data_IF_659490384856
#
_entry.id   IF_659490384856
#
_cell.length_a   1.000
_cell.length_b   1.000
_cell.length_c   1.000
_cell.angle_alpha   90.00
_cell.angle_beta   90.00
_cell.angle_gamma   90.00
#
_symmetry.space_group_name_H-M   'P 1'
#
loop_
_entity.id
_entity.type
_entity.pdbx_description
1 polymer ?
#
# COMPACT_ATOMS: atom_id res chain seq x y z
N UNK A 1 -5.81 -7.32 8.66
CA UNK A 1 -5.14 -5.47 8.21
C UNK A 1 -5.11 -4.72 9.60
N UNK A 2 -5.59 -4.80 10.91
CA UNK A 2 -5.52 -4.79 12.02
C UNK A 2 -4.15 -4.70 12.91
N UNK A 3 -3.55 -5.68 12.35
CA UNK A 3 -1.86 -6.08 13.19
C UNK A 3 -0.88 -5.26 12.06
N UNK A 4 -1.51 -5.66 10.50
CA UNK A 4 -0.14 -4.53 9.99
C UNK A 4 -0.64 -2.78 10.53
N UNK A 5 -1.54 -2.49 10.33
CA UNK A 5 -1.86 -1.19 10.67
C UNK A 5 -1.12 -0.76 11.86
N UNK A 6 -1.14 -1.71 13.35
CA UNK A 6 -0.68 -1.15 14.45
C UNK A 6 1.01 -1.59 14.30
N UNK A 7 1.51 -2.45 13.28
CA UNK A 7 2.84 -2.08 13.30
C UNK A 7 3.44 -1.15 12.42
N UNK A 8 3.09 -0.53 11.49
CA UNK A 8 3.00 0.70 10.62
C UNK A 8 3.51 1.54 11.21
N UNK A 9 2.31 2.01 12.72
CA UNK A 9 2.10 2.70 13.65
C UNK A 9 3.14 3.08 14.44
N UNK A 10 3.63 1.75 14.95
CA UNK A 10 4.80 1.43 16.22
C UNK A 10 5.79 2.19 15.13
N UNK A 11 6.42 1.74 14.07
CA UNK A 11 7.43 1.56 13.69
C UNK A 11 7.52 2.85 12.71
N UNK A 12 6.62 3.84 12.27
CA UNK A 12 6.13 4.55 11.95
C UNK A 12 7.15 5.93 13.08
N UNK A 13 6.91 5.32 14.22
CA UNK A 13 7.65 6.51 15.41
C UNK A 13 9.28 6.22 15.88
N UNK A 14 9.43 5.18 15.03
CA UNK A 14 10.87 5.05 15.13
C UNK A 14 11.45 5.26 13.56
N UNK A 15 11.11 5.54 13.11
CA UNK A 15 11.38 5.83 11.44
C UNK A 15 12.58 6.91 11.44
N UNK A 16 13.40 6.83 10.73
CA UNK A 16 14.43 7.64 9.76
C UNK A 16 14.81 7.74 8.73
N UNK A 17 14.51 8.87 8.40
CA UNK A 17 14.51 8.80 6.72
C UNK A 17 15.72 8.52 6.16
N UNK A 18 16.39 7.52 5.49
CA UNK A 18 17.59 7.44 4.57
C UNK A 18 18.14 8.61 4.42
N UNK A 19 19.20 8.66 5.07
CA UNK A 19 20.05 9.81 4.84
C UNK A 19 20.66 9.76 3.38
N UNK A 20 20.90 10.08 2.61
CA UNK A 20 21.33 9.22 1.16
C UNK A 20 23.04 9.49 1.50
N UNK A 21 23.14 8.36 2.41
CA UNK A 21 24.83 7.92 2.09
C UNK A 21 24.64 6.56 1.99
N UNK A 22 25.34 6.24 1.42
CA UNK A 22 25.70 4.97 0.63
C UNK A 22 25.70 3.57 1.36
N UNK A 23 25.67 2.21 1.25
CA UNK A 23 26.07 1.34 1.93
C UNK A 23 25.15 0.83 2.68
N UNK A 24 25.05 -0.52 2.85
CA UNK A 24 24.34 -1.85 3.99
C UNK A 24 23.61 -2.99 3.23
N UNK A 25 24.04 -4.11 2.71
CA UNK A 25 23.17 -5.14 2.37
C UNK A 25 22.40 -5.67 3.44
N UNK A 26 21.40 -6.53 3.39
CA UNK A 26 21.37 -7.82 3.82
C UNK A 26 19.58 -7.76 3.99
N UNK A 27 19.03 -8.78 3.15
CA UNK A 27 19.58 -10.34 2.73
C UNK A 27 18.13 -10.93 1.65
N UNK A 28 18.96 -11.37 0.66
CA UNK A 28 18.23 -11.95 -0.53
C UNK A 28 17.79 -13.55 -0.06
N UNK A 29 16.15 -13.36 0.36
CA UNK A 29 15.76 -14.70 0.86
C UNK A 29 14.82 -15.00 -1.16
N UNK A 30 15.42 -15.88 -1.81
CA UNK A 30 14.75 -16.23 -2.89
C UNK A 30 13.66 -17.29 -2.51
N UNK A 31 12.41 -16.53 -2.88
CA UNK A 31 11.60 -17.45 -3.15
C UNK A 31 10.55 -17.06 -3.91
N UNK A 32 10.13 -17.53 -5.13
CA UNK A 32 8.86 -17.02 -6.40
C UNK A 32 8.00 -16.91 -5.28
N UNK A 33 7.62 -15.41 -4.47
CA UNK A 33 6.30 -15.20 -4.78
C UNK A 33 6.66 -14.29 -4.55
N UNK A 34 5.31 -12.81 -4.65
CA UNK A 34 4.65 -11.94 -5.07
C UNK A 34 5.74 -11.08 -3.90
N UNK A 35 6.81 -10.13 -3.98
CA UNK A 35 7.35 -9.26 -2.58
C UNK A 35 7.36 -7.73 -3.31
N UNK A 36 7.49 -7.28 -2.47
CA UNK A 36 7.13 -5.78 -2.24
C UNK A 36 7.96 -4.94 -3.40
N UNK A 37 8.00 -4.29 -4.63
CA UNK A 37 8.44 -3.45 -5.34
C UNK A 37 10.08 -3.54 -4.49
N UNK A 38 11.03 -3.18 -5.66
CA UNK A 38 12.58 -3.49 -4.90
C UNK A 38 12.41 -1.89 -4.63
N UNK A 39 11.70 -0.96 -5.68
CA UNK A 39 11.82 0.55 -4.87
C UNK A 39 11.34 0.77 -3.39
N UNK A 40 10.84 0.02 -2.77
CA UNK A 40 10.03 0.24 -1.57
C UNK A 40 11.07 -0.02 -0.82
N UNK A 41 12.19 -1.06 -1.23
CA UNK A 41 13.40 -1.36 0.22
C UNK A 41 13.88 -0.52 0.71
N UNK A 42 14.51 1.03 0.29
CA UNK A 42 14.85 1.36 0.47
C UNK A 42 14.48 2.11 1.47
N UNK A 43 12.81 1.93 2.30
CA UNK A 43 11.56 2.29 3.18
C UNK A 43 11.04 1.67 3.79
N UNK A 44 12.10 0.48 4.11
CA UNK A 44 11.71 -0.74 5.02
C UNK A 44 10.43 -0.90 5.59
N UNK A 45 9.75 -0.21 6.42
CA UNK A 45 8.44 0.08 7.22
C UNK A 45 7.12 -0.12 6.28
N UNK A 46 7.41 0.64 4.88
CA UNK A 46 6.79 0.34 4.24
C UNK A 46 6.66 -1.13 3.20
N UNK A 47 7.82 -1.53 3.01
CA UNK A 47 7.91 -2.66 2.51
C UNK A 47 7.44 -3.96 2.87
N UNK A 48 7.45 -4.05 4.63
CA UNK A 48 6.92 -4.78 5.65
C UNK A 48 5.61 -4.56 5.67
N UNK A 49 4.57 -3.48 5.38
CA UNK A 49 3.75 -3.28 5.57
C UNK A 49 3.03 -3.99 4.04
N UNK A 50 3.51 -4.13 2.69
CA UNK A 50 2.97 -4.50 1.56
C UNK A 50 2.90 -5.98 1.95
N UNK A 51 4.29 -6.54 2.37
CA UNK A 51 4.35 -7.99 2.68
C UNK A 51 3.18 -8.48 3.31
N UNK A 52 3.13 -7.67 4.56
CA UNK A 52 2.25 -8.48 5.58
C UNK A 52 0.73 -8.22 4.96
N UNK A 53 0.06 -7.32 4.21
CA UNK A 53 -1.12 -7.48 3.17
C UNK A 53 -0.85 -8.59 2.29
N UNK A 54 0.22 -8.78 1.68
CA UNK A 54 0.35 -9.84 1.06
C UNK A 54 0.46 -10.89 1.26
N UNK A 55 1.13 -11.15 2.88
CA UNK A 55 0.50 -12.37 3.46
C UNK A 55 -1.00 -12.64 3.56
N UNK A 56 -1.30 -12.05 4.09
CA UNK A 56 -2.90 -11.76 4.31
C UNK A 56 -3.54 -12.49 3.21
N UNK A 57 -3.15 -12.16 1.86
CA UNK A 57 -3.58 -12.67 0.72
C UNK A 57 -3.53 -14.14 0.51
N UNK A 58 -2.57 -14.57 0.66
CA UNK A 58 -2.16 -15.85 0.73
C UNK A 58 -2.55 -16.47 1.34
N UNK A 59 -2.89 -16.39 2.90
CA UNK A 59 -3.77 -17.04 3.77
C UNK A 59 -5.66 -17.11 3.12
N UNK A 60 -5.70 -15.86 2.22
CA UNK A 60 -7.35 -15.55 1.98
C UNK A 60 -7.40 -16.89 0.66
N UNK A 61 -6.31 -16.72 -0.35
CA UNK A 61 -6.08 -17.06 -1.27
C UNK A 61 -7.15 -18.68 -1.14
N UNK A 62 -6.74 -19.94 -0.20
CA UNK A 62 -7.10 -20.60 -0.13
C UNK A 62 -9.15 -20.67 0.17
N UNK A 63 -9.57 -20.07 0.53
CA UNK A 63 -10.68 -20.17 1.01
C UNK A 63 -11.59 -18.99 0.46
N UNK A 64 -11.22 -18.00 0.02
CA UNK A 64 -11.99 -16.61 -0.64
C UNK A 64 -12.77 -16.49 -0.79
N UNK A 65 -14.35 -16.72 -0.39
CA UNK A 65 -15.41 -16.28 -0.97
C UNK A 65 -16.06 -15.46 -1.81
N UNK A 66 -16.37 -15.14 -2.54
CA UNK A 66 -16.58 -14.43 -3.61
C UNK A 66 -17.48 -12.94 -3.03
N UNK A 67 -18.21 -13.65 -2.51
CA UNK A 67 -18.65 -12.36 -1.30
C UNK A 67 -18.40 -11.92 0.01
N UNK A 68 -17.06 -12.09 -0.30
CA UNK A 68 -15.82 -11.71 0.94
C UNK A 68 -15.48 -10.17 0.06
N UNK A 69 -15.89 -10.25 -0.88
CA UNK A 69 -14.62 -9.28 -1.72
C UNK A 69 -14.91 -7.91 -1.42
N UNK A 70 -16.24 -7.31 -0.96
CA UNK A 70 -16.83 -6.01 -0.51
C UNK A 70 -15.82 -5.45 0.94
N UNK A 71 -16.36 -6.44 1.80
CA UNK A 71 -15.38 -6.26 2.90
C UNK A 71 -14.42 -6.06 3.20
N UNK A 72 -13.06 -7.35 2.36
CA UNK A 72 -11.91 -7.21 2.01
C UNK A 72 -11.42 -6.09 1.21
N UNK A 73 -12.14 -5.30 -0.22
CA UNK A 73 -11.62 -4.33 -0.43
C UNK A 73 -11.90 -2.73 0.74
N UNK A 74 -12.88 -3.04 1.15
CA UNK A 74 -13.17 -1.65 2.19
C UNK A 74 -12.17 -2.13 3.82
N UNK A 75 -11.96 -2.81 3.94
CA UNK A 75 -10.39 -3.07 4.54
C UNK A 75 -9.27 -2.58 4.50
N UNK A 76 -8.98 -3.25 3.14
CA UNK A 76 -7.71 -2.76 2.44
C UNK A 76 -7.92 -1.23 2.24
N UNK A 77 -8.86 -0.70 1.57
CA UNK A 77 -9.10 0.85 1.11
C UNK A 77 -8.70 1.69 2.81
N UNK A 78 -9.30 1.03 3.57
CA UNK A 78 -9.35 1.85 4.94
C UNK A 78 -7.95 1.94 5.48
N UNK A 79 -6.95 0.36 5.69
CA UNK A 79 -5.94 0.18 5.67
C UNK A 79 -5.02 1.15 5.15
N UNK A 80 -5.06 1.21 3.77
CA UNK A 80 -3.95 1.98 2.84
C UNK A 80 -4.46 3.68 3.19
N UNK A 81 -5.75 4.07 3.02
CA UNK A 81 -5.97 5.66 3.69
C UNK A 81 -5.04 5.93 5.11
N UNK A 82 -5.14 4.77 5.88
CA UNK A 82 -4.71 5.61 7.18
C UNK A 82 -2.92 5.10 7.51
N UNK A 83 -2.47 4.38 6.47
CA UNK A 83 -0.82 4.60 6.06
C UNK A 83 -0.41 5.62 5.53
N UNK A 84 -1.72 6.06 4.21
CA UNK A 84 -0.70 7.47 4.16
C UNK A 84 -1.56 9.00 4.79
N UNK A 85 -2.06 8.54 5.91
CA UNK A 85 -2.76 9.49 6.50
C UNK A 85 -1.35 9.08 7.69
N UNK A 86 -1.16 8.76 8.05
CA UNK A 86 0.07 8.93 8.98
C UNK A 86 1.44 8.91 8.48
N UNK A 87 1.57 8.74 7.23
CA UNK A 87 2.45 9.25 6.33
C UNK A 87 2.55 11.15 6.11
N UNK A 88 1.26 11.32 5.86
CA UNK A 88 1.20 12.75 5.81
C UNK A 88 1.49 13.55 7.06
N UNK A 89 0.65 12.93 8.36
CA UNK A 89 1.26 13.64 9.74
C UNK A 89 2.45 13.41 10.21
N UNK A 90 3.48 12.39 9.47
CA UNK A 90 5.05 12.37 9.78
C UNK A 90 5.73 13.62 9.11
N UNK A 91 5.13 14.24 7.62
CA UNK A 91 5.14 14.84 7.02
C UNK A 91 5.38 16.54 7.57
N UNK A 92 4.32 16.64 8.33
CA UNK A 92 3.81 17.68 8.80
C UNK A 92 4.26 18.03 10.28
N UNK A 93 4.82 17.13 10.95
CA UNK A 93 5.36 17.26 12.56
C UNK A 93 6.98 17.67 11.83
N UNK A 94 7.19 16.66 10.76
CA UNK A 94 9.21 16.84 10.70
C UNK A 94 9.71 17.88 9.86
N UNK A 95 8.11 19.05 9.33
CA UNK A 95 8.67 19.59 7.98
C UNK A 95 10.11 20.53 8.58
N UNK A 96 9.64 21.00 9.71
CA UNK A 96 10.88 22.35 10.30
C UNK A 96 11.97 21.51 9.91
N UNK A 97 12.16 20.58 10.92
CA UNK A 97 13.73 19.47 11.04
C UNK A 97 14.19 18.42 9.61
N UNK A 98 13.35 18.52 8.44
CA UNK A 98 14.30 17.53 7.92
C UNK A 98 15.22 18.35 7.00
N UNK A 99 16.24 17.97 6.64
CA UNK A 99 16.98 18.45 5.52
C UNK A 99 16.75 18.94 4.38
N UNK A 100 17.45 19.38 3.58
CA UNK A 100 16.58 19.16 1.78
C UNK A 100 16.72 17.88 1.44
N UNK A 101 17.51 17.09 1.77
CA UNK A 101 17.85 15.81 0.95
C UNK A 101 16.93 14.90 1.76
N UNK A 102 16.38 14.52 3.28
CA UNK A 102 15.05 13.91 3.55
C UNK A 102 13.84 14.50 2.82
N UNK A 103 13.94 15.65 2.46
CA UNK A 103 12.51 16.01 2.16
C UNK A 103 12.25 15.30 0.79
N UNK A 104 13.14 15.54 -0.43
CA UNK A 104 13.55 14.63 -0.98
C UNK A 104 13.15 12.98 -1.05
N UNK A 105 13.57 12.98 -0.05
CA UNK A 105 13.63 10.99 -0.33
C UNK A 105 12.19 10.89 0.34
N UNK A 106 11.76 11.99 1.50
CA UNK A 106 10.58 11.65 1.58
C UNK A 106 9.22 11.85 0.17
N UNK A 107 9.36 12.79 -0.50
CA UNK A 107 8.83 12.99 -1.74
C UNK A 107 8.69 11.82 -2.60
N UNK A 108 10.24 11.05 -2.57
CA UNK A 108 10.34 9.81 -3.93
C UNK A 108 9.01 8.76 -2.78
N UNK A 109 9.34 8.46 -1.89
CA UNK A 109 8.54 8.00 -0.79
C UNK A 109 6.82 7.99 -1.39
N UNK A 110 6.71 8.89 -1.27
CA UNK A 110 5.07 9.66 -1.37
C UNK A 110 4.32 8.82 -3.04
N UNK A 111 5.58 9.36 -4.28
CA UNK A 111 5.32 8.80 -5.35
C UNK A 111 5.57 7.49 -5.94
N UNK A 112 6.29 6.33 -4.90
CA UNK A 112 6.26 5.24 -4.94
C UNK A 112 5.09 4.43 -4.04
N UNK A 113 4.59 4.92 -2.82
CA UNK A 113 3.47 4.48 -2.54
C UNK A 113 2.56 4.77 -3.53
N UNK A 114 2.60 6.05 -4.38
CA UNK A 114 0.83 6.15 -5.26
C UNK A 114 1.87 5.77 -6.17
N UNK A 115 2.43 5.37 -7.00
CA UNK A 115 2.50 5.08 -8.47
C UNK A 115 2.88 3.21 -8.75
N UNK A 116 3.34 2.93 -7.25
CA UNK A 116 3.97 1.38 -7.09
C UNK A 116 3.19 0.71 -6.37
N UNK A 117 3.16 1.15 -4.62
CA UNK A 117 2.63 0.03 -4.36
C UNK A 117 0.80 0.12 -4.28
N UNK A 118 -0.03 0.97 -4.30
CA UNK A 118 -1.12 1.24 -4.18
C UNK A 118 -2.17 0.38 -5.97
N UNK A 119 -1.02 0.69 -6.97
CA UNK A 119 -1.58 -0.05 -8.41
C UNK A 119 -1.28 -1.90 -8.12
N UNK A 120 -0.06 -1.81 -7.20
CA UNK A 120 1.01 -3.70 -7.11
C UNK A 120 -0.74 -4.21 -6.34
N UNK A 121 -1.06 -3.39 -4.90
CA UNK A 121 -2.04 -3.91 -4.29
C UNK A 121 -2.70 -3.97 -4.93
N UNK A 122 -3.68 -3.14 -5.98
CA UNK A 122 -5.10 -3.41 -6.95
C UNK A 122 -5.03 -4.71 -7.19
N UNK A 123 -3.62 -4.94 -8.30
CA UNK A 123 -3.39 -6.49 -8.77
C UNK A 123 -3.57 -7.43 -8.32
N UNK A 124 -3.20 -7.29 -6.95
CA UNK A 124 -3.08 -8.70 -6.23
C UNK A 124 -4.37 -8.64 -5.79
N UNK A 125 -5.26 -7.84 -5.73
CA UNK A 125 -6.80 -7.97 -5.12
C UNK A 125 -7.39 -8.62 -6.47
N UNK A 126 -7.15 -7.86 -7.48
CA UNK A 126 -8.17 -8.80 -8.79
C UNK A 126 -7.18 -10.16 -9.01
N UNK A 127 -5.81 -10.94 -8.81
CA UNK A 127 -5.55 -11.83 -8.87
C UNK A 127 -6.53 -12.84 -7.77
N UNK A 128 -6.81 -12.72 -6.17
CA UNK A 128 -7.40 -12.94 -5.68
C UNK A 128 -8.87 -12.88 -5.69
N UNK A 129 -9.38 -12.19 -6.34
CA UNK A 129 -11.16 -11.95 -7.14
C UNK A 129 -11.13 -11.23 -8.49
N UNK A 130 -10.96 -11.92 -9.17
CA UNK A 130 -11.06 -11.68 -10.72
C UNK A 130 -12.23 -11.24 -11.00
N UNK A 131 -12.04 -9.84 -11.96
CA UNK A 131 -12.80 -8.87 -12.25
C UNK A 131 -14.38 -9.83 -12.75
N UNK A 132 -13.63 -10.91 -14.03
CA UNK A 132 -15.06 -11.80 -14.61
C UNK A 132 -15.80 -12.77 -13.35
N UNK A 133 -15.08 -13.49 -12.72
CA UNK A 133 -15.56 -14.53 -11.87
C UNK A 133 -16.40 -13.56 -10.64
N UNK A 134 -16.16 -12.27 -10.14
CA UNK A 134 -17.39 -11.63 -9.70
C UNK A 134 -18.67 -10.75 -10.24
N UNK A 135 -17.98 -10.68 -11.27
CA UNK A 135 -19.27 -10.18 -12.91
C UNK A 135 -20.45 -11.27 -13.07
N UNK A 136 -19.72 -12.04 -12.75
CA UNK A 136 -20.89 -13.53 -13.33
C UNK A 136 -21.48 -13.76 -11.95
N UNK A 137 -20.90 -13.18 -10.75
CA UNK A 137 -21.32 -14.08 -9.38
C UNK A 137 -22.30 -12.76 -9.01
N UNK A 138 -22.34 -11.73 -9.26
CA UNK A 138 -23.36 -10.52 -8.87
C UNK A 138 -24.06 -10.03 -10.48
N UNK A 139 -24.03 -10.89 -11.63
CA UNK A 139 -24.99 -10.56 -12.34
C UNK A 139 -24.87 -9.21 -12.86
N UNK A 140 -23.72 -8.42 -13.10
CA UNK A 140 -22.96 -7.29 -13.58
C UNK A 140 -22.10 -6.91 -14.43
N UNK A 141 -22.08 -5.92 -15.19
CA UNK A 141 -20.89 -6.13 -15.82
C UNK A 141 -19.61 -5.42 -15.09
N UNK A 142 -18.45 -5.18 -15.84
CA UNK A 142 -17.25 -4.59 -14.90
C UNK A 142 -17.18 -3.34 -14.35
N UNK A 143 -17.92 -2.46 -15.32
CA UNK A 143 -18.08 -1.13 -15.55
C UNK A 143 -18.72 -1.20 -14.21
N UNK A 144 -19.89 -1.47 -13.90
CA UNK A 144 -20.89 -1.32 -13.11
C UNK A 144 -19.88 -1.65 -11.16
N UNK A 145 -19.15 -3.11 -11.38
CA UNK A 145 -18.20 -3.22 -10.59
C UNK A 145 -17.15 -2.27 -10.18
N UNK A 146 -16.38 -1.40 -11.13
CA UNK A 146 -15.58 -0.27 -10.95
C UNK A 146 -16.31 0.65 -10.07
N UNK A 147 -17.50 0.96 -10.93
CA UNK A 147 -18.60 2.07 -10.39
C UNK A 147 -18.64 2.10 -8.96
N UNK A 148 -19.29 0.66 -8.70
CA UNK A 148 -19.43 0.36 -7.27
C UNK A 148 -18.46 0.14 -6.00
N UNK A 149 -17.03 0.14 -7.05
CA UNK A 149 -16.09 -0.09 -5.96
C UNK A 149 -15.66 -1.95 -5.65
N UNK A 150 -16.62 -2.54 -6.50
CA UNK A 150 -16.46 -3.91 -5.77
C UNK A 150 -15.28 -4.49 -6.36
N UNK A 151 -13.98 -4.95 -5.46
CA UNK A 151 -12.77 -5.43 -5.99
C UNK A 151 -12.12 -4.23 -6.22
N UNK A 152 -12.15 -3.10 -6.51
CA UNK A 152 -12.19 -1.86 -6.65
C UNK A 152 -11.51 -1.00 -5.91
N UNK A 153 -9.85 -0.57 -5.36
CA UNK A 153 -9.54 0.36 -4.52
C UNK A 153 -9.93 1.88 -5.64
N UNK A 154 -10.36 3.26 -4.50
CA UNK A 154 -10.18 4.17 -5.11
C UNK A 154 -8.73 5.20 -4.55
N UNK A 155 -8.12 5.15 -6.10
CA UNK A 155 -6.33 5.21 -5.83
C UNK A 155 -6.58 6.74 -5.56
N UNK A 156 -7.65 7.10 -5.66
CA UNK A 156 -7.95 8.74 -6.05
C UNK A 156 -7.63 9.20 -3.93
N UNK A 157 -8.57 8.49 -3.57
CA UNK A 157 -9.20 8.87 -1.91
C UNK A 157 -7.51 8.42 -1.40
N UNK A 158 -6.96 7.22 -1.49
CA UNK A 158 -5.56 6.64 -1.07
C UNK A 158 -4.57 7.66 -1.08
N UNK A 159 -4.58 8.11 -2.04
CA UNK A 159 -2.94 9.53 -2.48
C UNK A 159 -3.10 11.05 -1.96
N UNK A 160 -4.67 10.65 -1.99
CA UNK A 160 -5.12 12.54 -1.50
C UNK A 160 -4.29 13.12 -0.90
N UNK A 161 -3.80 12.31 0.84
CA UNK A 161 -3.33 13.17 1.71
C UNK A 161 -1.75 13.55 1.38
N UNK A 162 -1.09 12.55 0.51
CA UNK A 162 0.15 12.80 0.40
C UNK A 162 0.60 13.86 -0.77
N UNK A 163 -0.46 13.50 -1.86
CA UNK A 163 -0.45 14.02 -2.96
C UNK A 163 -0.56 16.21 -3.12
N UNK A 164 -0.93 16.44 -1.71
CA UNK A 164 -1.22 17.77 -1.78
C UNK A 164 0.23 18.36 -1.68
N UNK A 165 1.50 18.51 -1.35
CA UNK A 165 2.56 18.92 -1.24
C UNK A 165 3.39 18.75 -2.21
N UNK A 166 3.15 17.57 -3.50
CA UNK A 166 4.75 17.01 -4.20
C UNK A 166 4.23 16.97 -5.61
N UNK A 167 2.74 17.10 -5.65
CA UNK A 167 2.34 17.17 -7.62
C UNK A 167 2.12 18.37 -8.49
N UNK A 168 2.81 19.65 -7.38
CA UNK A 168 3.06 20.80 -7.85
C UNK A 168 4.56 21.15 -8.42
#
# INVERSE_FOLDING_TARGET
>A
MDKADAKLERDMEKFTLPSVTSEGGRSARSEIQEQAPNELLDYYIFADYCNSILGTFNDLRLCAPLSLVDTVTSRLQTSLCSATQLLSLFQRQEQQALSPGEKQSLARLCGVIAHKLVPHVQKCLHVLFKPDDLAEYFGVDRSQLEKEGLGYLNQSAIIEPISQKFLR
#
